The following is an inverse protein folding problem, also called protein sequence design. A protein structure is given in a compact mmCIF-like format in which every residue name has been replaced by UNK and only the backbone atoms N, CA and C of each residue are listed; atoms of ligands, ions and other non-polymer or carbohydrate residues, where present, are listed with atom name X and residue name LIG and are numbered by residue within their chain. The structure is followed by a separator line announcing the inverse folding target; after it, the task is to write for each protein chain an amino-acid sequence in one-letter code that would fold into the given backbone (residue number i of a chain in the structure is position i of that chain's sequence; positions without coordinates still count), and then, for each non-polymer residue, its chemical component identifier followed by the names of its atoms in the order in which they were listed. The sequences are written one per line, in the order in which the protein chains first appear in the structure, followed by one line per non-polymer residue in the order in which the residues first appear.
data_IF_495578986994
#
_entry.id   IF_495578986994
#
_cell.length_a   1.000
_cell.length_b   1.000
_cell.length_c   1.000
_cell.angle_alpha   90.00
_cell.angle_beta   90.00
_cell.angle_gamma   90.00
#
_symmetry.space_group_name_H-M   'P 1'
#
loop_
_entity.id
_entity.type
_entity.pdbx_description
1 polymer ?
#
# COMPACT_ATOMS: atom_id res chain seq x y z
N UNK A 1 9.01 6.72 -16.15
CA UNK A 1 8.88 7.14 -14.50
C UNK A 1 10.21 8.11 -14.00
N UNK A 2 9.76 8.81 -13.56
CA UNK A 2 10.88 9.97 -12.95
C UNK A 2 11.39 9.69 -11.43
N UNK A 3 11.98 9.88 -11.27
CA UNK A 3 12.79 9.76 -9.79
C UNK A 3 11.23 9.94 -8.58
N UNK A 4 11.01 10.52 -8.70
CA UNK A 4 9.99 11.37 -7.34
C UNK A 4 8.62 9.89 -7.80
N UNK A 5 8.43 9.87 -8.90
CA UNK A 5 7.39 8.81 -9.46
C UNK A 5 7.79 6.79 -8.61
N UNK A 6 8.82 7.14 -9.25
CA UNK A 6 9.96 5.86 -8.71
C UNK A 6 10.37 5.21 -6.96
N UNK A 7 9.84 6.72 -6.00
CA UNK A 7 10.17 6.76 -5.01
C UNK A 7 8.56 6.02 -3.99
N UNK A 8 7.47 6.60 -4.65
CA UNK A 8 5.92 6.78 -4.16
C UNK A 8 5.65 5.42 -4.67
N UNK A 9 6.32 4.70 -5.77
CA UNK A 9 6.06 2.98 -5.87
C UNK A 9 6.97 2.33 -4.86
N UNK A 10 7.94 2.89 -4.59
CA UNK A 10 8.57 1.94 -3.59
C UNK A 10 8.12 2.19 -2.12
N UNK A 11 7.69 3.41 -1.86
CA UNK A 11 6.91 3.82 -0.47
C UNK A 11 5.48 3.14 -0.09
N UNK A 12 4.76 3.02 -1.68
CA UNK A 12 3.65 2.16 -1.49
C UNK A 12 3.68 1.07 -1.04
N UNK A 13 4.56 -0.04 -1.79
CA UNK A 13 5.35 -1.61 -1.50
C UNK A 13 5.80 -1.68 -0.63
N UNK A 14 6.19 -0.78 0.07
CA UNK A 14 6.74 -1.04 1.68
C UNK A 14 5.29 -0.51 2.48
N UNK A 15 4.53 0.02 2.53
CA UNK A 15 3.25 0.24 3.25
C UNK A 15 2.50 -0.98 3.16
N UNK A 16 2.35 -1.60 1.84
CA UNK A 16 1.14 -2.60 1.92
C UNK A 16 2.16 -4.15 2.48
N UNK A 17 3.16 -4.17 2.18
CA UNK A 17 3.71 -5.11 3.07
C UNK A 17 4.48 -5.14 4.83
N UNK A 18 3.77 -3.79 4.98
CA UNK A 18 3.75 -3.73 6.41
C UNK A 18 1.90 -4.20 6.71
N UNK A 19 1.19 -3.58 6.02
CA UNK A 19 -0.49 -3.76 6.51
C UNK A 19 -1.07 -5.33 6.01
N UNK A 20 0.21 -6.06 5.59
CA UNK A 20 -0.01 -7.09 5.07
C UNK A 20 0.46 -7.99 6.50
N UNK A 21 1.63 -7.77 7.65
CA UNK A 21 2.40 -8.09 8.36
C UNK A 21 0.77 -7.48 9.78
N UNK A 22 0.42 -6.48 9.53
CA UNK A 22 -0.41 -6.44 10.44
C UNK A 22 -2.02 -7.70 10.50
N UNK A 23 -2.13 -7.58 9.00
CA UNK A 23 -2.90 -8.43 9.06
C UNK A 23 -2.76 -10.15 9.63
N UNK A 24 -1.65 -10.47 9.06
CA UNK A 24 -1.61 -12.14 9.56
C UNK A 24 -1.42 -12.03 10.89
N UNK A 25 -1.04 -10.86 11.74
CA UNK A 25 -0.57 -11.39 13.00
C UNK A 25 -2.10 -11.06 14.03
N UNK A 26 -3.35 -10.64 13.27
CA UNK A 26 -4.33 -10.15 13.63
C UNK A 26 -4.74 -9.18 14.28
N UNK A 27 -3.35 -8.22 14.51
CA UNK A 27 -3.60 -6.53 14.60
C UNK A 27 -4.79 -5.95 14.06
N UNK A 28 -5.02 -6.24 12.98
CA UNK A 28 -6.20 -5.71 12.24
C UNK A 28 -7.38 -6.29 11.23
N UNK A 29 -8.42 -6.19 11.57
CA UNK A 29 -9.14 -6.41 10.46
C UNK A 29 -9.23 -6.85 8.78
N UNK A 30 -9.94 -7.51 8.14
CA UNK A 30 -9.66 -7.78 6.83
C UNK A 30 -10.57 -5.93 6.38
N UNK A 31 -11.79 -5.73 6.99
CA UNK A 31 -12.42 -4.65 6.46
C UNK A 31 -11.10 -3.72 6.99
N UNK A 32 -10.49 -3.30 7.91
CA UNK A 32 -9.60 -2.10 7.91
C UNK A 32 -8.23 -2.36 7.52
N UNK A 33 -7.63 -3.76 6.86
CA UNK A 33 -6.99 -3.59 5.55
C UNK A 33 -7.47 -3.00 4.32
N UNK A 34 -8.83 -3.28 3.87
CA UNK A 34 -9.28 -2.67 2.64
C UNK A 34 -9.46 -1.04 2.97
N UNK A 35 -9.36 -0.68 4.02
CA UNK A 35 -9.96 0.97 4.07
C UNK A 35 -8.19 1.50 4.54
N UNK A 36 -7.65 0.80 4.89
CA UNK A 36 -5.88 1.22 4.86
C UNK A 36 -5.12 1.15 3.14
N UNK A 37 -5.78 0.14 2.42
CA UNK A 37 -4.54 0.14 1.38
C UNK A 37 -5.70 1.40 0.71
N UNK A 38 -6.79 1.61 0.85
CA UNK A 38 -7.41 2.77 -0.17
C UNK A 38 -6.49 4.04 0.23
N UNK A 39 -6.54 4.14 1.30
CA UNK A 39 -5.95 5.20 1.80
C UNK A 39 -4.54 5.47 1.10
N UNK A 40 -3.73 4.51 1.41
CA UNK A 40 -2.57 4.16 0.97
C UNK A 40 -2.32 4.28 -0.52
N UNK A 41 -3.00 3.87 -1.53
CA UNK A 41 -3.18 4.32 -2.60
C UNK A 41 -3.42 5.75 -3.08
N UNK A 42 -4.30 6.88 -2.27
CA UNK A 42 -4.90 7.82 -2.14
C UNK A 42 -3.19 8.85 -1.74
N UNK A 43 -2.52 8.25 -0.64
CA UNK A 43 -1.16 9.19 -0.04
C UNK A 43 -0.15 8.93 -0.90
N UNK A 44 0.20 7.62 -1.64
CA UNK A 44 1.66 7.64 -2.46
C UNK A 44 1.20 8.16 -4.10
N UNK A 45 -0.56 7.46 -4.37
CA UNK A 45 -0.72 8.04 -5.66
C UNK A 45 -0.17 7.09 -6.64
N UNK A 46 0.61 5.67 -6.40
CA UNK A 46 1.37 5.08 -7.22
C UNK A 46 0.82 4.87 -8.82
N UNK A 47 1.83 4.93 -9.75
CA UNK A 47 1.03 5.10 -11.00
C UNK A 47 1.50 3.36 -11.60
N UNK A 48 1.65 2.46 -11.01
CA UNK A 48 0.76 1.02 -10.86
C UNK A 48 0.15 0.31 -10.07
N UNK A 49 -0.47 1.21 -9.60
CA UNK A 49 -1.77 0.64 -8.65
C UNK A 49 -2.57 -0.25 -8.86
N UNK A 50 -2.99 -0.56 -10.16
CA UNK A 50 -3.69 -1.28 -10.93
C UNK A 50 -2.63 -3.14 -11.16
N UNK A 51 -1.54 -2.78 -10.75
CA UNK A 51 -1.17 -3.81 -11.26
C UNK A 51 -0.57 -4.51 -9.90
N UNK A 52 -0.64 -4.38 -8.85
CA UNK A 52 -0.13 -5.09 -7.61
C UNK A 52 -1.51 -5.41 -7.18
N UNK A 53 -1.74 -6.44 -7.50
CA UNK A 53 -2.80 -7.27 -7.08
C UNK A 53 -2.54 -8.05 -5.94
#
# INVERSE_FOLDING_TARGET
MTKEQSIKEVEYKMALKLLKILLSRGIITDEEYVEIDELNRQTFSPELREVYV
#
